data_IF_453610904508
#
_entry.id   IF_453610904508
#
_cell.length_a   1.000
_cell.length_b   1.000
_cell.length_c   1.000
_cell.angle_alpha   90.00
_cell.angle_beta   90.00
_cell.angle_gamma   90.00
#
_symmetry.space_group_name_H-M   'P 1'
#
loop_
_entity.id
_entity.type
_entity.pdbx_description
1 polymer ?
#
# COMPACT_ATOMS: atom_id res chain seq x y z
N UNK A 1 32.18 -8.25 2.76
CA UNK A 1 31.03 -7.57 2.64
C UNK A 1 30.13 -7.25 3.87
N UNK A 2 30.73 -7.77 4.96
CA UNK A 2 29.99 -7.72 6.94
C UNK A 2 30.35 -6.20 7.23
N UNK A 3 31.17 -5.42 6.53
CA UNK A 3 31.45 -4.16 7.78
C UNK A 3 30.03 -2.69 7.09
N UNK A 4 29.75 -2.73 6.01
CA UNK A 4 29.00 -1.57 5.19
C UNK A 4 27.64 -1.90 5.94
N UNK A 5 27.04 -3.21 6.34
CA UNK A 5 25.68 -3.31 6.42
C UNK A 5 26.17 -3.10 7.54
N UNK A 6 26.55 -3.46 9.02
CA UNK A 6 26.70 -2.83 10.11
C UNK A 6 26.76 -1.62 10.54
N UNK A 7 27.59 -1.00 9.61
CA UNK A 7 27.96 0.98 9.58
C UNK A 7 26.65 0.90 9.48
N UNK A 8 25.48 1.10 8.29
CA UNK A 8 24.93 1.44 7.84
C UNK A 8 23.15 1.06 8.84
N UNK A 9 23.43 0.07 9.68
CA UNK A 9 22.55 -0.31 11.06
C UNK A 9 22.84 0.66 11.83
N UNK A 10 23.70 1.10 11.84
CA UNK A 10 24.49 2.13 13.53
C UNK A 10 23.59 3.52 13.07
N UNK A 11 23.73 3.91 11.70
CA UNK A 11 23.84 4.77 11.64
C UNK A 11 21.99 5.34 11.80
N UNK A 12 21.35 4.39 11.35
CA UNK A 12 19.57 4.48 11.87
C UNK A 12 19.26 4.90 13.17
N UNK A 13 20.14 3.95 14.18
CA UNK A 13 19.50 4.13 15.25
C UNK A 13 19.82 6.06 16.40
N UNK A 14 20.95 6.51 15.39
CA UNK A 14 21.25 7.79 15.91
C UNK A 14 20.77 9.20 15.39
N UNK A 15 19.72 8.83 14.38
CA UNK A 15 18.47 9.74 13.85
C UNK A 15 17.65 10.66 15.24
N UNK A 16 17.86 12.18 15.72
CA UNK A 16 17.51 12.74 16.85
C UNK A 16 15.90 12.55 15.98
N UNK A 17 15.30 12.41 17.12
CA UNK A 17 13.88 12.64 17.06
C UNK A 17 13.18 14.29 17.36
N UNK A 18 12.14 14.99 16.83
CA UNK A 18 11.29 15.78 17.38
C UNK A 18 10.19 15.18 18.32
N UNK A 19 9.71 15.00 19.72
CA UNK A 19 8.95 14.77 20.36
C UNK A 19 7.54 15.65 20.08
N UNK A 20 6.40 15.72 19.22
CA UNK A 20 5.47 16.35 19.32
C UNK A 20 3.94 15.69 18.75
N UNK A 21 3.31 14.87 20.10
CA UNK A 21 2.49 14.09 20.13
C UNK A 21 1.11 14.71 20.76
N UNK A 22 1.09 16.06 20.15
CA UNK A 22 0.05 17.04 20.44
C UNK A 22 -1.11 17.58 19.30
N UNK A 23 -1.76 16.78 18.25
CA UNK A 23 -2.56 17.35 17.21
C UNK A 23 -2.95 15.95 16.32
N UNK A 24 -2.87 14.30 16.46
CA UNK A 24 -2.83 13.70 15.65
C UNK A 24 -4.37 12.95 15.41
N UNK A 25 -6.24 13.90 15.98
CA UNK A 25 -7.07 12.76 16.19
C UNK A 25 -7.86 12.77 14.81
N UNK A 26 -6.88 14.17 14.47
CA UNK A 26 -8.15 14.23 13.03
C UNK A 26 -7.92 13.76 11.85
N UNK A 27 -6.66 13.38 11.97
CA UNK A 27 -6.29 12.64 10.11
C UNK A 27 -6.42 11.66 10.15
N UNK A 28 -7.46 10.87 11.10
CA UNK A 28 -7.47 9.47 10.65
C UNK A 28 -9.30 9.25 10.93
N UNK A 29 -9.67 9.96 11.36
CA UNK A 29 -11.38 10.26 11.15
C UNK A 29 -11.99 9.73 10.40
N UNK A 30 -11.80 9.95 9.37
CA UNK A 30 -12.37 10.08 7.77
C UNK A 30 -12.40 8.63 7.33
N UNK A 31 -11.38 7.78 7.89
CA UNK A 31 -11.30 6.39 7.36
C UNK A 31 -12.22 5.76 6.98
N UNK A 32 -12.60 5.44 5.42
CA UNK A 32 -13.95 4.68 5.26
C UNK A 32 -13.11 3.47 4.74
N UNK A 33 -13.94 2.11 4.96
CA UNK A 33 -13.56 1.03 3.91
C UNK A 33 -14.88 1.03 3.57
N UNK A 34 -14.90 0.14 2.33
CA UNK A 34 -16.28 -0.74 1.68
C UNK A 34 -16.84 -1.76 2.51
N UNK A 35 -18.13 -2.01 2.35
CA UNK A 35 -18.99 -2.86 2.95
C UNK A 35 -18.01 -4.31 2.11
N UNK A 36 -17.87 -5.25 2.94
CA UNK A 36 -17.28 -6.90 2.53
C UNK A 36 -16.97 -7.27 3.46
N UNK A 37 -16.24 -8.53 3.09
CA UNK A 37 -16.32 -9.81 3.73
C UNK A 37 -14.73 -9.24 4.18
N UNK A 38 -14.59 -9.59 5.74
CA UNK A 38 -13.18 -9.58 6.31
C UNK A 38 -12.47 -11.24 6.30
N UNK A 39 -11.39 -11.76 5.19
CA UNK A 39 -10.63 -12.55 5.31
C UNK A 39 -9.20 -12.70 5.84
N UNK A 40 -8.54 -13.94 6.18
CA UNK A 40 -7.63 -14.33 6.72
C UNK A 40 -7.20 -13.45 7.99
N UNK A 41 -8.08 -13.35 9.06
CA UNK A 41 -7.77 -12.27 10.32
C UNK A 41 -8.12 -11.66 9.95
N UNK A 42 -8.62 -10.56 9.35
CA UNK A 42 -9.13 -9.39 8.72
C UNK A 42 -7.97 -8.68 8.14
N UNK A 43 -7.09 -9.34 7.71
CA UNK A 43 -5.56 -9.14 6.74
C UNK A 43 -6.01 -8.60 5.11
N UNK A 44 -7.29 -8.89 4.81
CA UNK A 44 -7.79 -8.70 3.23
C UNK A 44 -9.05 -8.66 4.03
N UNK A 45 -9.92 -8.14 2.71
CA UNK A 45 -11.36 -7.38 2.44
C UNK A 45 -11.71 -7.83 1.19
N UNK A 46 -12.92 -8.64 0.69
CA UNK A 46 -13.52 -8.95 -0.62
C UNK A 46 -14.54 -7.96 -0.71
N UNK A 47 -15.12 -7.52 -1.73
CA UNK A 47 -16.23 -7.14 -2.13
C UNK A 47 -16.46 -7.52 -3.50
N UNK A 48 -17.73 -7.37 -4.10
CA UNK A 48 -18.02 -7.14 -5.28
C UNK A 48 -18.39 -6.17 -5.93
N UNK A 49 -17.64 -5.96 -7.77
CA UNK A 49 -18.51 -4.52 -8.53
C UNK A 49 -19.59 -5.53 -8.98
N UNK A 50 -20.11 -4.33 -9.52
CA UNK A 50 -21.72 -4.23 -10.20
C UNK A 50 -21.85 -5.62 -11.03
N UNK A 51 -20.57 -5.83 -11.68
CA UNK A 51 -20.80 -7.13 -12.57
C UNK A 51 -20.33 -8.41 -11.83
N UNK A 52 -20.60 -8.14 -11.03
CA UNK A 52 -20.01 -9.75 -9.87
C UNK A 52 -19.07 -9.50 -10.17
N UNK A 53 -17.28 -9.42 -10.10
CA UNK A 53 -16.40 -9.46 -10.34
C UNK A 53 -15.85 -9.35 -8.90
N UNK A 54 -14.83 -9.98 -8.30
CA UNK A 54 -14.12 -9.86 -7.21
C UNK A 54 -13.37 -8.56 -6.97
N UNK A 55 -13.30 -7.71 -6.23
CA UNK A 55 -12.86 -6.48 -5.83
C UNK A 55 -12.06 -7.04 -4.41
N UNK A 56 -10.82 -6.24 -3.95
CA UNK A 56 -9.64 -6.78 -2.80
C UNK A 56 -9.53 -5.46 -2.82
N UNK A 57 -9.21 -5.41 -1.39
CA UNK A 57 -8.10 -4.26 -0.22
C UNK A 57 -7.22 -5.09 0.56
N UNK A 58 -5.88 -5.28 0.34
CA UNK A 58 -4.98 -5.69 1.30
C UNK A 58 -4.75 -4.80 2.13
N UNK A 59 -5.22 -5.12 3.60
CA UNK A 59 -4.40 -4.30 4.55
C UNK A 59 -2.41 -4.75 5.22
N UNK A 60 -2.23 -3.40 5.61
CA UNK A 60 -0.87 -3.15 5.87
C UNK A 60 -0.48 -4.83 6.53
N UNK A 61 -1.33 -5.23 7.32
CA UNK A 61 -1.14 -6.55 7.93
C UNK A 61 -0.90 -7.92 7.03
N UNK A 62 -1.51 -7.74 5.91
CA UNK A 62 -1.13 -8.74 4.45
C UNK A 62 0.50 -8.39 4.39
N UNK A 63 0.99 -7.16 4.27
CA UNK A 63 1.94 -6.80 3.45
C UNK A 63 3.44 -7.18 4.03
N UNK A 64 4.38 -7.11 3.39
CA UNK A 64 5.45 -6.97 4.27
C UNK A 64 6.03 -5.85 4.27
N UNK A 65 6.53 -5.42 5.24
CA UNK A 65 6.76 -3.82 5.07
C UNK A 65 7.85 -3.46 6.24
N UNK A 66 9.42 -3.25 5.33
CA UNK A 66 10.38 -3.23 6.53
C UNK A 66 10.53 -2.43 7.71
N UNK A 67 10.64 -2.67 8.63
CA UNK A 67 10.58 -2.77 10.29
C UNK A 67 9.49 -1.90 10.32
N UNK A 68 8.32 -2.60 10.60
CA UNK A 68 7.13 -2.43 10.71
C UNK A 68 6.60 -3.29 11.78
N UNK A 69 7.62 -3.66 12.49
CA UNK A 69 7.61 -3.88 13.61
C UNK A 69 8.06 -3.43 15.17
N UNK A 70 8.50 -2.26 14.01
CA UNK A 70 9.42 -1.08 15.09
C UNK A 70 8.48 0.21 15.12
N UNK A 71 8.27 0.29 16.31
CA UNK A 71 7.48 1.46 17.04
C UNK A 71 8.44 2.86 17.01
N UNK A 72 9.50 2.78 16.59
CA UNK A 72 10.24 3.94 16.31
C UNK A 72 10.20 4.76 14.82
N UNK A 73 9.90 3.60 13.82
CA UNK A 73 9.92 3.56 12.30
C UNK A 73 8.38 3.90 12.20
N UNK A 74 7.49 3.17 12.57
CA UNK A 74 6.01 2.85 12.30
C UNK A 74 4.88 3.08 13.31
N UNK A 75 4.32 3.69 12.97
CA UNK A 75 2.75 3.91 13.97
C UNK A 75 1.61 2.68 13.97
N UNK A 76 1.24 1.56 14.72
CA UNK A 76 -0.30 1.08 13.81
C UNK A 76 -1.48 1.88 14.50
N UNK A 77 -2.23 1.71 13.76
CA UNK A 77 -3.59 2.47 14.27
C UNK A 77 -4.61 1.14 13.94
N UNK A 78 -5.51 1.34 15.27
CA UNK A 78 -6.95 0.30 15.05
C UNK A 78 -8.30 1.04 13.81
N UNK A 79 -9.16 1.00 13.29
CA UNK A 79 -10.12 1.28 13.18
C UNK A 79 -11.37 0.20 12.92
N UNK A 80 -12.20 0.71 12.94
CA UNK A 80 -13.51 -0.71 12.71
C UNK A 80 -13.89 -0.99 11.11
N UNK A 81 -14.20 -1.51 11.36
CA UNK A 81 -15.37 -1.95 10.01
C UNK A 81 -16.24 -1.70 10.33
N UNK A 82 -17.37 -1.37 8.86
CA UNK A 82 -18.74 -1.81 9.26
C UNK A 82 -19.31 -2.56 9.97
N UNK A 83 -18.48 -4.13 9.98
CA UNK A 83 -18.64 -5.15 10.84
C UNK A 83 -18.34 -5.47 12.45
N UNK A 84 -18.26 -3.91 12.53
CA UNK A 84 -17.60 -4.35 13.92
C UNK A 84 -15.82 -4.36 13.97
N UNK A 85 -15.36 -4.80 13.14
CA UNK A 85 -14.41 -6.39 13.41
C UNK A 85 -12.67 -5.01 13.18
N UNK A 86 -11.79 -5.04 14.08
CA UNK A 86 -10.53 -4.59 13.69
C UNK A 86 -9.86 -4.51 12.71
N UNK A 87 -9.54 -3.40 11.78
CA UNK A 87 -8.76 -3.38 10.45
C UNK A 87 -7.54 -2.25 11.23
N UNK A 88 -6.35 -2.64 10.80
CA UNK A 88 -5.01 -2.15 10.75
C UNK A 88 -4.58 -1.70 9.69
N UNK A 89 -4.53 -0.19 10.44
CA UNK A 89 -3.71 0.63 9.15
C UNK A 89 -2.21 1.00 9.60
N UNK A 90 -1.49 1.67 9.12
CA UNK A 90 -0.17 2.04 9.48
C UNK A 90 0.30 3.11 9.35
N UNK A 91 1.17 4.20 9.98
CA UNK A 91 1.74 5.42 9.69
C UNK A 91 3.42 5.76 9.59
N UNK A 92 3.80 5.98 8.79
CA UNK A 92 5.71 5.67 8.85
C UNK A 92 5.65 7.32 9.93
N UNK A 93 6.30 6.94 10.81
CA UNK A 93 7.26 8.02 11.68
C UNK A 93 8.37 8.57 11.59
N UNK A 94 9.27 7.77 10.32
CA UNK A 94 10.27 8.79 10.26
C UNK A 94 11.47 7.07 9.66
N UNK A 95 11.73 6.81 8.21
CA UNK A 95 12.78 6.29 7.64
C UNK A 95 13.71 6.46 6.79
N UNK A 96 15.23 6.64 6.71
CA UNK A 96 15.58 6.46 5.29
C UNK A 96 15.36 5.65 3.97
N UNK A 97 14.91 4.31 4.56
CA UNK A 97 14.40 3.19 3.67
C UNK A 97 13.42 2.88 3.63
N UNK A 98 12.65 2.97 2.64
CA UNK A 98 11.07 2.38 2.59
C UNK A 98 11.64 1.33 1.20
N UNK A 99 10.60 0.24 2.44
CA UNK A 99 10.04 -0.51 1.10
C UNK A 99 9.32 -1.60 2.14
N UNK A 100 7.78 -1.51 0.82
CA UNK A 100 6.47 -1.81 1.27
C UNK A 100 6.17 -2.98 0.21
N UNK A 101 5.90 -4.24 0.19
CA UNK A 101 5.93 -5.31 -0.83
C UNK A 101 4.66 -6.10 -0.23
N UNK A 102 3.34 -5.81 -1.23
CA UNK A 102 2.20 -7.05 -1.35
C UNK A 102 2.10 -8.07 -2.25
N UNK A 103 0.84 -8.84 -2.77
CA UNK A 103 0.70 -9.96 -3.73
C UNK A 103 -0.87 -10.57 -3.56
N UNK A 104 -1.17 -10.78 -4.37
CA UNK A 104 -2.55 -11.55 -4.67
C UNK A 104 -2.14 -12.99 -5.65
N UNK A 105 -2.41 -14.00 -5.26
CA UNK A 105 -2.70 -15.20 -6.37
C UNK A 105 -3.75 -14.65 -7.18
N UNK A 106 -3.82 -14.98 -9.08
CA UNK A 106 -4.70 -15.03 -9.93
C UNK A 106 -5.76 -15.88 -9.53
N UNK A 107 -5.58 -17.08 -8.84
CA UNK A 107 -6.92 -17.56 -8.48
C UNK A 107 -7.90 -17.07 -7.40
N UNK A 108 -7.61 -15.84 -7.04
CA UNK A 108 -8.28 -14.82 -5.94
C UNK A 108 -9.39 -13.79 -6.68
N UNK A 109 -8.85 -13.61 -8.04
CA UNK A 109 -9.52 -12.85 -8.87
C UNK A 109 -10.41 -13.27 -9.88
N UNK A 110 -11.48 -12.02 -10.62
CA UNK A 110 -12.02 -12.57 -11.14
C UNK A 110 -11.14 -13.49 -12.76
N UNK A 111 -11.63 -14.15 -13.44
CA UNK A 111 -11.01 -14.63 -14.79
C UNK A 111 -11.40 -13.77 -15.83
N UNK A 112 -10.81 -13.31 -16.68
CA UNK A 112 -10.59 -12.87 -18.27
C UNK A 112 -11.02 -11.09 -17.61
N UNK A 113 -10.95 -10.74 -16.62
CA UNK A 113 -11.37 -9.63 -15.64
C UNK A 113 -9.91 -8.63 -15.73
N UNK A 114 -9.89 -7.43 -16.77
CA UNK A 114 -8.83 -5.74 -16.54
C UNK A 114 -8.80 -5.73 -15.40
N UNK A 115 -8.29 -5.73 -14.02
CA UNK A 115 -7.65 -4.86 -12.96
C UNK A 115 -6.51 -3.41 -13.05
N UNK A 116 -7.06 -2.95 -11.96
CA UNK A 116 -6.30 -1.76 -11.48
C UNK A 116 -5.70 -2.17 -10.19
N UNK A 117 -4.54 -1.82 -9.90
CA UNK A 117 -4.30 -2.03 -8.73
C UNK A 117 -3.41 -0.59 -8.06
N UNK A 118 -3.63 -0.24 -6.86
CA UNK A 118 -3.35 1.17 -6.63
C UNK A 118 -2.79 1.00 -4.82
N UNK A 119 -2.01 1.82 -4.80
CA UNK A 119 -1.70 2.08 -2.88
C UNK A 119 -3.25 3.31 -2.57
N UNK A 120 -3.64 2.89 -1.41
CA UNK A 120 -4.45 3.87 -0.75
C UNK A 120 -3.64 4.36 0.43
N UNK A 121 -2.95 5.76 0.19
CA UNK A 121 -2.44 6.21 1.67
C UNK A 121 -3.17 7.76 1.65
N UNK A 122 -2.40 8.59 3.23
CA UNK A 122 -2.48 9.65 2.84
C UNK A 122 -1.29 10.63 3.39
N UNK A 123 -0.81 11.47 3.07
CA UNK A 123 0.22 12.44 3.61
C UNK A 123 -0.37 12.93 4.50
N UNK A 124 -0.02 13.30 6.10
CA UNK A 124 -0.23 14.18 6.37
C UNK A 124 0.53 15.78 6.56
N UNK A 125 -0.04 16.58 7.13
CA UNK A 125 0.38 18.14 7.20
C UNK A 125 1.85 18.13 7.75
N UNK A 126 2.28 17.61 8.57
CA UNK A 126 3.82 17.24 9.22
C UNK A 126 4.42 16.64 8.37
N UNK A 127 4.00 15.59 7.14
CA UNK A 127 5.26 15.07 5.98
C UNK A 127 6.19 15.85 5.85
N UNK A 128 7.17 14.92 5.71
CA UNK A 128 8.59 15.61 4.74
C UNK A 128 8.97 14.46 4.04
N UNK A 129 9.69 14.45 3.09
CA UNK A 129 10.69 13.64 2.79
C UNK A 129 10.43 13.25 0.77
N UNK A 130 9.13 13.78 1.00
CA UNK A 130 8.41 13.08 -0.14
C UNK A 130 8.55 14.25 -1.37
N UNK A 131 9.31 14.65 -1.49
CA UNK A 131 9.82 15.66 -2.56
C UNK A 131 10.86 14.69 -3.54
N UNK A 132 11.53 13.50 -2.92
CA UNK A 132 11.89 12.37 -3.36
C UNK A 132 11.44 11.30 -4.27
N UNK A 133 11.55 11.11 -5.67
CA UNK A 133 10.41 10.30 -5.70
C UNK A 133 10.53 8.80 -5.35
N UNK A 134 9.21 7.88 -4.89
CA UNK A 134 9.42 6.68 -4.91
C UNK A 134 9.50 5.84 -6.07
N UNK A 135 9.53 4.65 -6.03
CA UNK A 135 9.07 3.94 -6.88
C UNK A 135 8.12 2.80 -6.45
N UNK A 136 7.16 2.52 -7.43
CA UNK A 136 6.24 1.82 -7.41
C UNK A 136 6.65 0.78 -8.36
N UNK A 137 6.06 -0.73 -8.64
CA UNK A 137 6.12 -1.50 -9.43
C UNK A 137 5.03 -2.25 -9.04
N UNK A 138 4.60 -3.24 -10.59
CA UNK A 138 3.55 -4.33 -10.46
C UNK A 138 4.65 -5.18 -11.16
N UNK A 139 4.54 -7.02 -10.46
CA UNK A 139 5.17 -7.74 -11.42
C UNK A 139 4.23 -8.70 -12.10
N UNK A 140 3.79 -9.52 -13.27
CA UNK A 140 2.72 -10.21 -13.06
C UNK A 140 3.62 -11.55 -12.79
N UNK A 141 2.85 -12.77 -13.11
CA UNK A 141 3.58 -13.94 -12.97
C UNK A 141 4.44 -14.44 -13.79
N UNK A 142 4.42 -14.17 -14.90
CA UNK A 142 5.50 -14.42 -16.04
C UNK A 142 6.95 -13.69 -15.68
N UNK A 143 7.03 -13.12 -14.92
CA UNK A 143 8.44 -12.16 -14.44
C UNK A 143 8.60 -10.46 -15.16
N UNK A 144 7.21 -10.28 -15.99
CA UNK A 144 7.12 -9.01 -16.42
C UNK A 144 7.13 -8.12 -15.05
N UNK A 145 8.12 -7.23 -15.28
CA UNK A 145 8.01 -5.66 -14.36
C UNK A 145 7.68 -4.40 -14.95
N UNK A 146 6.40 -3.46 -14.26
CA UNK A 146 6.28 -2.53 -14.94
C UNK A 146 6.46 -1.55 -13.74
N UNK A 147 7.46 -0.43 -13.87
CA UNK A 147 8.04 0.33 -12.89
C UNK A 147 7.44 1.87 -13.10
N UNK A 148 7.37 2.46 -12.12
CA UNK A 148 7.17 4.15 -12.51
C UNK A 148 7.45 4.72 -11.21
N UNK A 149 8.16 6.28 -11.49
CA UNK A 149 8.41 7.00 -9.97
C UNK A 149 7.11 7.70 -10.06
N UNK A 150 6.76 7.96 -8.63
CA UNK A 150 5.59 8.97 -7.90
C UNK A 150 6.57 9.66 -6.76
N UNK A 151 6.23 11.41 -6.94
CA UNK A 151 6.95 12.25 -6.06
C UNK A 151 5.45 12.51 -5.31
N UNK A 152 5.29 12.28 -3.74
CA UNK A 152 4.83 12.24 -3.10
C UNK A 152 4.01 13.32 -2.29
N UNK A 153 4.96 14.70 -2.44
CA UNK A 153 4.66 16.01 -2.09
C UNK A 153 3.63 16.74 -3.03
N UNK A 154 3.21 16.55 -3.97
CA UNK A 154 2.26 16.64 -5.07
C UNK A 154 1.03 16.47 -4.97
N UNK A 155 0.84 15.13 -3.84
CA UNK A 155 0.06 14.85 -3.52
C UNK A 155 -0.46 15.86 -2.51
N UNK A 156 -2.28 15.86 -2.20
CA UNK A 156 -2.47 16.58 -1.17
C UNK A 156 -2.36 16.18 0.03
N UNK A 157 -2.11 17.04 0.68
CA UNK A 157 -2.53 16.18 2.17
C UNK A 157 -3.50 16.19 3.23
N UNK A 158 -3.35 15.40 4.21
CA UNK A 158 -4.91 15.53 5.13
C UNK A 158 -5.73 14.37 4.27
N UNK A 159 -5.74 14.33 2.86
CA UNK A 159 -6.46 13.75 2.02
C UNK A 159 -5.85 12.27 2.10
N UNK A 160 -6.99 11.12 1.42
CA UNK A 160 -6.63 9.56 1.34
C UNK A 160 -6.58 9.83 -0.42
N UNK A 161 -5.49 9.42 -0.86
CA UNK A 161 -5.22 9.82 -2.11
C UNK A 161 -4.56 8.05 -2.91
N UNK A 162 -5.47 7.38 -4.10
CA UNK A 162 -4.91 6.75 -4.60
C UNK A 162 -3.27 6.89 -5.68
N UNK A 163 -2.62 5.87 -5.14
CA UNK A 163 -1.59 5.65 -6.37
C UNK A 163 -1.44 4.95 -7.09
N UNK A 164 -1.30 5.27 -8.10
CA UNK A 164 -1.42 3.61 -9.76
C UNK A 164 -0.43 2.85 -9.23
N UNK A 165 -0.51 1.85 -9.33
CA UNK A 165 0.65 0.91 -9.55
C UNK A 165 0.37 0.30 -10.51
N UNK A 166 -0.29 -0.02 -10.98
CA UNK A 166 -0.42 -0.59 -12.72
C UNK A 166 -1.52 -1.48 -13.05
N UNK A 167 -1.77 -1.83 -14.06
CA UNK A 167 -2.81 -2.70 -14.75
C UNK A 167 -2.57 -4.50 -14.95
N UNK A 168 -3.50 -5.08 -14.66
CA UNK A 168 -3.51 -6.29 -15.47
C UNK A 168 -4.10 -7.25 -15.83
N UNK A 169 -4.03 -8.32 -16.34
CA UNK A 169 -5.37 -8.96 -17.15
C UNK A 169 -5.31 -10.33 -16.48
N UNK A 170 -6.26 -11.04 -15.42
CA UNK A 170 -6.32 -12.33 -15.52
C UNK A 170 -6.88 -13.01 -16.59
N UNK A 171 -5.55 -13.99 -17.33
CA UNK A 171 -6.02 -14.72 -17.88
C UNK A 171 -6.12 -16.18 -17.68
N UNK A 172 -7.14 -16.59 -17.79
CA UNK A 172 -7.33 -18.63 -17.80
C UNK A 172 -6.30 -18.96 -18.10
N UNK A 173 -5.70 -20.15 -17.35
CA UNK A 173 -4.57 -21.22 -18.10
C UNK A 173 -3.20 -20.80 -18.57
N UNK A 174 -3.13 -19.18 -18.45
CA UNK A 174 -1.53 -19.02 -18.42
C UNK A 174 -0.50 -19.60 -17.93
N UNK A 175 -0.92 -19.41 -16.23
CA UNK A 175 0.11 -19.56 -15.34
C UNK A 175 -0.55 -19.74 -13.97
N UNK A 176 -0.84 -21.43 -13.89
CA UNK A 176 -1.26 -21.75 -12.50
C UNK A 176 -1.87 -21.13 -11.41
N UNK A 177 -0.99 -21.27 -9.93
CA UNK A 177 -1.21 -20.07 -8.92
C UNK A 177 -0.51 -19.34 -8.92
N UNK A 178 -0.51 -18.32 -10.05
CA UNK A 178 0.93 -17.39 -10.23
C UNK A 178 0.40 -15.79 -8.98
N UNK A 179 1.34 -15.76 -8.82
CA UNK A 179 1.38 -14.31 -7.95
C UNK A 179 1.68 -12.78 -8.77
N UNK A 180 0.30 -12.12 -8.19
CA UNK A 180 0.77 -10.92 -8.85
C UNK A 180 1.51 -10.40 -8.32
N UNK A 181 2.88 -9.29 -8.15
CA UNK A 181 3.60 -8.72 -6.70
C UNK A 181 3.22 -7.36 -6.62
N UNK A 182 3.17 -6.34 -6.04
CA UNK A 182 3.02 -4.87 -5.75
C UNK A 182 4.12 -4.68 -4.89
N UNK A 183 4.59 -3.40 -5.47
CA UNK A 183 5.86 -2.77 -4.52
C UNK A 183 6.32 -1.16 -4.67
N UNK A 184 6.36 -0.70 -3.52
CA UNK A 184 6.60 1.16 -3.39
C UNK A 184 7.77 1.08 -2.46
N UNK A 185 8.81 1.13 -3.41
CA UNK A 185 10.15 1.67 -2.44
C UNK A 185 11.20 2.51 -2.54
N UNK A 186 11.89 3.13 -1.55
CA UNK A 186 13.17 4.14 -1.58
C UNK A 186 13.91 3.60 -1.10
N UNK A 187 15.38 3.41 -1.25
CA UNK A 187 16.66 3.07 -0.71
C UNK A 187 16.94 4.43 -0.35
N UNK A 188 17.66 4.61 0.66
CA UNK A 188 18.90 5.71 1.45
C UNK A 188 18.56 6.74 0.82
N UNK A 189 19.82 7.75 1.31
CA UNK A 189 19.63 9.45 1.02
C UNK A 189 18.35 10.45 1.51
N UNK A 190 17.74 10.41 1.93
CA UNK A 190 17.07 11.15 2.53
C UNK A 190 15.64 10.52 3.79
N UNK A 191 16.01 11.15 4.55
CA UNK A 191 14.40 10.84 5.81
C UNK A 191 13.17 11.15 5.13
N UNK A 192 12.62 10.67 5.51
CA UNK A 192 10.75 10.84 4.68
C UNK A 192 9.79 10.33 6.13
N UNK A 193 8.55 10.75 6.39
CA UNK A 193 7.88 11.06 7.55
C UNK A 193 6.10 10.92 7.22
N UNK A 194 5.64 10.12 7.39
CA UNK A 194 3.86 11.54 7.54
C UNK A 194 3.17 11.14 6.30
N UNK A 195 3.24 9.53 6.19
CA UNK A 195 2.51 8.68 5.38
C UNK A 195 1.78 7.71 5.82
N UNK A 196 0.62 7.79 6.02
CA UNK A 196 -0.42 6.74 6.39
C UNK A 196 -0.77 5.74 5.69
N UNK A 197 -0.40 4.55 5.28
CA UNK A 197 -0.96 3.40 4.48
C UNK A 197 -1.86 2.84 5.05
N UNK A 198 -3.27 3.14 4.27
CA UNK A 198 -4.37 2.01 4.20
C UNK A 198 -4.57 1.23 3.94
N UNK A 199 -3.80 1.05 2.63
CA UNK A 199 -3.71 -0.55 2.09
C UNK A 199 -3.42 -0.34 0.83
N UNK A 200 -3.40 -2.01 -0.24
CA UNK A 200 -3.56 -1.89 -1.68
C UNK A 200 -4.82 -2.55 -2.15
N UNK A 201 -5.50 -1.67 -3.00
CA UNK A 201 -7.05 -1.64 -3.81
C UNK A 201 -6.35 -2.00 -4.92
N UNK A 202 -7.41 -3.37 -5.40
CA UNK A 202 -7.24 -4.03 -6.47
C UNK A 202 -8.92 -4.47 -7.52
N UNK A 203 -8.80 -3.48 -8.10
CA UNK A 203 -10.83 -3.21 -8.51
C UNK A 203 -10.35 -3.64 -10.34
N UNK A 204 -11.24 -4.20 -10.40
CA UNK A 204 -11.57 -4.36 -12.18
C UNK A 204 -11.49 -2.89 -12.32
N UNK A 205 -10.75 -2.88 -13.94
CA UNK A 205 -10.96 -1.48 -14.50
C UNK A 205 -11.90 -1.71 -15.33
N UNK A 206 -13.01 -0.58 -15.15
CA UNK A 206 -14.50 -0.71 -16.37
C UNK A 206 -13.38 0.28 -17.32
N UNK A 207 -13.59 -0.57 -18.59
CA UNK A 207 -12.87 -0.86 -20.04
C UNK A 207 -14.62 0.34 -19.81
N UNK A 208 -14.86 1.32 -20.21
CA UNK A 208 -15.85 2.50 -21.08
C UNK A 208 -15.79 2.22 -22.59
N UNK A 209 -15.79 1.33 -23.26
CA UNK A 209 -15.21 0.98 -24.82
C UNK A 209 -16.62 0.25 -24.92
N UNK A 210 -18.03 -0.43 -24.28
CA UNK A 210 -18.43 -1.35 -24.68
C UNK A 210 -20.20 -1.05 -24.45
N UNK A 211 -20.88 0.35 -24.72
CA UNK A 211 -21.55 0.51 -24.84
C UNK A 211 -22.07 1.60 -26.26
N UNK A 212 -22.01 -0.01 -27.29
CA UNK A 212 -22.97 0.38 -28.62
C UNK A 212 -23.34 -1.03 -29.00
N UNK A 213 -24.63 -1.11 -28.60
CA UNK A 213 -25.59 -1.61 -29.26
C UNK A 213 -27.06 -0.94 -29.00
#
# INVERSE_FOLDING_TARGET
MGNEISSFMDFLQHGNQPNDATGRVDELSDVKFPDGELLYDNKKMRWFDENSNKCYMLFPKALSIEWSSDNRYWKWHSKLSSSNKTIKIIELLNVCWLEINGKIKESDLSPNTLYEAVFEIKITEDAYGWNVPVTISLTEPDGKIYKNKVTLKEKKKAEWVKIPIGEFKVVPDKSGDGEIKFSMYKYGGHWKRGMILKGIVIEPKVNKNKTSH
#
